data_IF_122691526041
#
_entry.id   IF_122691526041
#
_cell.length_a   1.000
_cell.length_b   1.000
_cell.length_c   1.000
_cell.angle_alpha   90.00
_cell.angle_beta   90.00
_cell.angle_gamma   90.00
#
_symmetry.space_group_name_H-M   'P 1'
#
loop_
_entity.id
_entity.type
_entity.pdbx_description
1 polymer ?
#
# COMPACT_ATOMS: atom_id res chain seq x y z
N UNK A 1 44.37 25.09 -41.09
CA UNK A 1 43.96 24.11 -40.11
C UNK A 1 42.59 24.53 -39.83
N UNK A 2 41.43 25.16 -40.62
CA UNK A 2 40.28 25.00 -40.50
C UNK A 2 39.49 24.33 -39.17
N UNK A 3 38.80 25.07 -38.38
CA UNK A 3 37.95 24.06 -37.16
C UNK A 3 36.90 23.70 -37.88
N UNK A 4 36.66 21.99 -37.95
CA UNK A 4 35.66 21.74 -38.23
C UNK A 4 34.85 22.19 -37.55
N UNK A 5 33.32 22.47 -37.92
CA UNK A 5 32.07 22.84 -37.97
C UNK A 5 31.19 22.06 -37.16
N UNK A 6 31.26 22.76 -35.82
CA UNK A 6 29.79 21.38 -34.65
C UNK A 6 29.17 21.34 -35.88
N UNK A 7 28.10 20.21 -36.10
CA UNK A 7 26.95 20.06 -36.66
C UNK A 7 25.78 20.64 -36.03
N UNK A 8 24.94 21.66 -36.20
CA UNK A 8 23.81 22.29 -35.43
C UNK A 8 22.76 21.55 -35.36
N UNK A 9 22.88 20.58 -36.21
CA UNK A 9 21.47 19.08 -36.25
C UNK A 9 21.54 18.68 -35.26
N UNK A 10 23.12 17.92 -34.87
CA UNK A 10 22.83 17.41 -33.35
C UNK A 10 22.73 18.14 -32.00
N UNK A 11 22.92 19.62 -32.26
CA UNK A 11 22.55 20.45 -30.83
C UNK A 11 21.30 20.84 -31.00
N UNK A 12 20.52 20.61 -31.63
CA UNK A 12 18.77 20.81 -31.55
C UNK A 12 18.13 19.46 -31.11
N UNK A 13 18.51 18.82 -31.88
CA UNK A 13 18.03 17.01 -31.19
C UNK A 13 18.50 16.79 -29.36
N UNK A 14 19.36 17.47 -29.23
CA UNK A 14 19.83 17.30 -27.42
C UNK A 14 19.48 18.08 -26.56
N UNK A 15 18.72 19.12 -27.29
CA UNK A 15 18.23 20.43 -26.78
C UNK A 15 16.97 20.13 -26.46
N UNK A 16 16.28 19.66 -27.24
CA UNK A 16 14.70 18.90 -27.53
C UNK A 16 14.86 18.12 -26.01
N UNK A 17 15.43 17.01 -26.50
CA UNK A 17 15.37 16.44 -26.11
C UNK A 17 16.10 16.27 -23.93
N UNK A 18 16.84 16.79 -23.68
CA UNK A 18 16.96 17.71 -22.39
C UNK A 18 15.86 18.15 -22.34
N UNK A 19 14.99 19.03 -23.02
CA UNK A 19 13.93 20.17 -22.63
C UNK A 19 12.71 19.05 -22.18
N UNK A 20 12.41 17.78 -23.22
CA UNK A 20 11.74 16.74 -22.76
C UNK A 20 11.81 15.91 -21.40
N UNK A 21 13.01 15.49 -20.98
CA UNK A 21 13.44 14.75 -19.99
C UNK A 21 13.14 15.79 -18.44
N UNK A 22 13.41 17.09 -18.58
CA UNK A 22 13.42 18.00 -17.63
C UNK A 22 11.93 18.19 -17.59
N UNK A 23 10.66 18.09 -18.76
CA UNK A 23 9.56 18.29 -18.29
C UNK A 23 9.04 17.20 -17.86
N UNK A 24 9.44 16.03 -17.68
CA UNK A 24 8.73 14.79 -17.82
C UNK A 24 9.57 14.82 -15.89
N UNK A 25 10.47 15.04 -15.33
CA UNK A 25 11.14 15.01 -14.44
C UNK A 25 9.92 16.10 -13.38
N UNK A 26 10.34 17.16 -13.76
CA UNK A 26 9.06 18.05 -13.09
C UNK A 26 7.63 18.01 -12.91
N UNK A 27 7.33 16.75 -13.86
CA UNK A 27 5.86 16.28 -13.90
C UNK A 27 5.83 15.09 -12.69
N UNK A 28 6.90 14.30 -12.84
CA UNK A 28 6.79 13.19 -11.75
C UNK A 28 7.42 13.99 -11.08
N UNK A 29 8.28 14.46 -10.30
CA UNK A 29 8.43 15.09 -8.73
C UNK A 29 6.96 15.92 -8.68
N UNK A 30 6.12 16.71 -9.24
CA UNK A 30 4.84 17.31 -9.02
C UNK A 30 3.93 15.92 -8.23
N UNK A 31 4.19 15.09 -9.44
CA UNK A 31 2.96 13.75 -9.13
C UNK A 31 3.36 13.00 -7.52
N UNK A 32 4.78 12.81 -7.35
CA UNK A 32 5.44 12.61 -6.19
C UNK A 32 4.76 13.27 -4.85
N UNK A 33 5.10 15.07 -5.10
CA UNK A 33 4.34 15.48 -3.55
C UNK A 33 2.81 15.73 -3.93
N UNK A 34 2.34 15.37 -5.03
CA UNK A 34 0.86 15.61 -4.51
C UNK A 34 0.36 14.29 -4.29
N UNK A 35 0.46 13.17 -4.43
CA UNK A 35 0.61 11.75 -3.59
C UNK A 35 0.58 11.72 -2.23
N UNK A 36 2.12 12.06 -2.06
CA UNK A 36 2.33 11.89 -0.33
C UNK A 36 1.27 13.16 0.41
N UNK A 37 0.88 14.35 0.01
CA UNK A 37 0.33 15.18 0.24
C UNK A 37 -1.31 14.58 0.54
N UNK A 38 -1.75 14.00 -0.45
CA UNK A 38 -2.82 13.16 -0.48
C UNK A 38 -3.35 12.14 0.33
N UNK A 39 -1.69 11.27 0.49
CA UNK A 39 -1.89 10.20 1.54
C UNK A 39 -2.11 10.90 3.34
N UNK A 40 -1.38 12.09 3.36
CA UNK A 40 -1.27 12.76 4.52
C UNK A 40 -2.71 13.25 5.01
N UNK A 41 -3.82 14.02 3.96
CA UNK A 41 -4.64 14.27 4.31
C UNK A 41 -5.49 13.22 4.29
N UNK A 42 -5.46 12.12 3.88
CA UNK A 42 -6.17 10.62 4.07
C UNK A 42 -5.96 9.92 5.60
N UNK A 43 -4.71 10.54 5.77
CA UNK A 43 -4.43 9.19 7.28
C UNK A 43 -5.48 9.34 8.33
N UNK A 44 -5.86 9.94 8.96
CA UNK A 44 -6.78 11.08 9.99
C UNK A 44 -8.16 9.27 9.89
N UNK A 45 -8.72 9.53 8.44
CA UNK A 45 -9.86 8.62 8.45
C UNK A 45 -9.52 6.83 8.08
N UNK A 46 -8.32 6.84 7.32
CA UNK A 46 -7.93 5.39 7.34
C UNK A 46 -7.37 4.93 9.02
N UNK A 47 -6.54 5.96 10.06
CA UNK A 47 -6.79 5.47 10.94
C UNK A 47 -8.31 4.87 11.45
N UNK A 48 -8.78 5.99 11.81
CA UNK A 48 -10.26 6.12 12.14
C UNK A 48 -10.98 4.36 11.82
N UNK A 49 -11.21 4.36 10.75
CA UNK A 49 -11.74 3.07 9.93
C UNK A 49 -10.79 1.92 10.41
N UNK A 50 -9.92 2.13 10.59
CA UNK A 50 -9.12 0.80 11.13
C UNK A 50 -9.05 0.53 12.66
N UNK A 51 -9.56 1.82 13.14
CA UNK A 51 -9.66 1.66 14.65
C UNK A 51 -11.02 1.35 15.18
N UNK A 52 -11.75 1.62 14.53
CA UNK A 52 -13.32 1.42 14.73
C UNK A 52 -14.24 0.40 14.06
N UNK A 53 -13.78 0.19 12.99
CA UNK A 53 -14.22 -1.00 12.14
C UNK A 53 -13.32 -2.37 11.62
N UNK A 54 -12.22 -2.53 12.25
CA UNK A 54 -11.09 -3.48 10.98
C UNK A 54 -11.60 -4.68 11.65
N UNK A 55 -12.32 -5.20 12.12
CA UNK A 55 -13.21 -6.61 12.02
C UNK A 55 -14.56 -6.74 10.54
N UNK A 56 -14.67 -4.98 10.50
CA UNK A 56 -16.37 -5.19 9.88
C UNK A 56 -15.97 -4.63 8.38
N UNK A 57 -16.76 -5.44 6.66
CA UNK A 57 -17.12 -4.91 6.11
C UNK A 57 -15.58 -4.26 5.16
N UNK A 58 -16.24 -2.95 5.15
CA UNK A 58 -14.85 -1.85 4.57
C UNK A 58 -13.71 -1.71 5.48
N UNK A 59 -13.36 -1.80 6.73
CA UNK A 59 -12.43 -1.84 7.99
C UNK A 59 -11.57 -2.76 7.71
N UNK A 60 -12.30 -4.18 7.36
CA UNK A 60 -11.70 -5.60 6.91
C UNK A 60 -10.91 -5.16 5.82
N UNK A 61 -11.30 -4.50 4.36
CA UNK A 61 -11.15 -4.33 3.13
C UNK A 61 -9.91 -3.46 3.42
N UNK A 62 -10.00 -2.15 3.92
CA UNK A 62 -9.07 -1.03 3.90
C UNK A 62 -7.76 -1.88 4.79
N UNK A 63 -7.62 -2.30 5.31
CA UNK A 63 -6.94 -3.46 6.37
C UNK A 63 -5.77 -4.19 5.55
N UNK A 64 -6.78 -4.80 4.72
CA UNK A 64 -5.62 -6.31 3.95
C UNK A 64 -4.93 -5.20 2.57
N UNK A 65 -5.61 -3.66 2.11
CA UNK A 65 -4.70 -3.22 1.18
C UNK A 65 -3.95 -2.34 1.86
N UNK A 66 -3.49 -2.14 3.15
CA UNK A 66 -2.85 -0.99 3.61
C UNK A 66 -1.58 -1.95 4.36
N UNK A 67 -1.74 -3.63 5.13
CA UNK A 67 -1.09 -4.04 5.22
C UNK A 67 -0.26 -4.49 3.68
N UNK A 68 -1.07 -5.12 3.06
CA UNK A 68 -0.26 -5.05 1.61
C UNK A 68 0.47 -4.55 1.13
N UNK A 69 0.22 -3.12 0.75
CA UNK A 69 0.98 -1.94 0.08
C UNK A 69 2.46 -2.13 1.47
N UNK A 70 2.25 -1.92 2.48
CA UNK A 70 3.40 -1.72 3.45
C UNK A 70 4.28 -3.02 3.98
N UNK A 71 3.79 -4.29 3.69
CA UNK A 71 4.63 -5.30 3.59
C UNK A 71 5.05 -5.81 2.11
N UNK A 72 4.68 -5.68 0.88
CA UNK A 72 4.54 -5.77 -0.19
C UNK A 72 4.06 -6.96 -0.34
N UNK A 73 2.96 -8.16 0.33
CA UNK A 73 2.37 -9.07 0.18
C UNK A 73 1.25 -9.39 -0.39
N UNK A 74 1.39 -9.48 -1.71
CA UNK A 74 0.13 -9.08 -2.23
C UNK A 74 -0.97 -10.69 -2.54
N UNK A 75 -1.47 -10.65 -1.18
CA UNK A 75 -2.44 -11.34 -1.04
C UNK A 75 -3.83 -10.53 -1.30
N UNK A 76 -4.19 -9.80 -1.61
CA UNK A 76 -5.50 -8.93 -1.71
C UNK A 76 -5.72 -8.88 -3.32
N UNK A 77 -6.69 -9.65 -3.40
CA UNK A 77 -7.50 -9.39 -4.79
C UNK A 77 -8.17 -7.55 -4.70
N UNK A 78 -7.75 -6.65 -5.22
CA UNK A 78 -7.32 -5.45 -5.20
C UNK A 78 -9.10 -5.16 -5.77
N UNK A 79 -9.81 -5.81 -6.81
CA UNK A 79 -10.94 -5.60 -6.67
C UNK A 79 -12.01 -6.20 -5.76
N UNK A 80 -11.61 -7.25 -5.14
CA UNK A 80 -12.76 -7.51 -4.03
C UNK A 80 -12.31 -6.34 -3.24
N UNK A 81 -11.60 -5.84 -2.89
CA UNK A 81 -11.26 -5.27 -1.78
C UNK A 81 -11.29 -3.83 -1.47
N UNK A 82 -11.54 -3.29 -2.95
CA UNK A 82 -11.71 -1.81 -3.29
C UNK A 82 -13.46 -2.12 -3.32
N UNK A 83 -14.40 -2.95 -3.90
CA UNK A 83 -15.78 -3.33 -3.97
C UNK A 83 -16.34 -3.11 -2.18
N UNK A 84 -17.47 -2.07 -2.39
CA UNK A 84 -18.40 -1.85 -1.31
C UNK A 84 -17.77 -1.21 -0.15
N UNK A 85 -16.35 -0.27 -0.78
CA UNK A 85 -16.05 0.86 0.33
C UNK A 85 -16.93 2.04 -0.43
N UNK A 86 -16.86 2.92 1.02
CA UNK A 86 -17.78 4.30 0.49
C UNK A 86 -16.63 5.37 0.01
N UNK A 87 -17.05 6.50 -0.71
CA UNK A 87 -16.50 7.22 -1.50
C UNK A 87 -15.44 7.99 -0.26
N UNK A 88 -15.66 8.09 0.44
CA UNK A 88 -14.48 8.94 1.44
C UNK A 88 -13.30 7.88 1.58
N UNK A 89 -13.46 6.22 2.11
CA UNK A 89 -12.95 5.59 2.03
C UNK A 89 -12.15 5.10 1.08
N UNK A 90 -13.07 5.07 -0.49
CA UNK A 90 -12.38 4.76 -1.64
C UNK A 90 -11.19 5.44 -2.13
N UNK A 91 -11.58 7.02 -2.27
CA UNK A 91 -10.49 7.67 -1.78
C UNK A 91 -9.37 8.18 -1.19
N UNK A 92 -9.62 7.58 -0.03
CA UNK A 92 -8.17 7.32 1.21
C UNK A 92 -7.84 6.47 0.75
N UNK A 93 -8.03 5.20 0.65
CA UNK A 93 -7.46 4.24 0.13
C UNK A 93 -6.57 4.72 -1.78
N UNK A 94 -7.32 4.89 -2.49
CA UNK A 94 -6.81 5.49 -3.56
C UNK A 94 -5.40 6.70 -3.23
N UNK A 95 -5.74 7.39 -2.61
CA UNK A 95 -4.08 8.02 -2.15
C UNK A 95 -3.20 7.18 -1.73
N UNK A 96 -3.60 6.03 -0.59
CA UNK A 96 -2.14 5.49 -0.64
C UNK A 96 -1.68 4.69 -1.42
N UNK A 97 -2.47 3.86 -2.52
CA UNK A 97 -2.32 3.10 -3.71
C UNK A 97 -1.48 4.50 -4.24
N UNK A 98 -1.99 5.43 -4.69
CA UNK A 98 -1.25 6.32 -5.67
C UNK A 98 -0.20 6.77 -4.83
N UNK A 99 0.37 6.86 -3.82
CA UNK A 99 1.90 7.59 -3.26
C UNK A 99 2.71 6.06 -3.05
N UNK A 100 1.75 4.99 -2.89
CA UNK A 100 3.00 3.51 -3.19
C UNK A 100 3.42 3.80 -4.30
N UNK A 101 2.55 3.87 -5.48
CA UNK A 101 3.14 3.81 -6.66
C UNK A 101 3.96 5.12 -7.32
N UNK A 102 3.85 6.16 -6.46
CA UNK A 102 4.64 7.15 -7.17
C UNK A 102 6.12 7.51 -6.04
N UNK A 103 5.81 7.11 -4.69
CA UNK A 103 6.94 6.86 -4.21
C UNK A 103 7.74 6.10 -3.89
N UNK A 104 7.38 4.87 -3.32
CA UNK A 104 7.69 3.52 -3.93
C UNK A 104 8.04 3.18 -2.33
N UNK A 105 9.90 2.80 -2.10
CA UNK A 105 9.34 3.04 -0.79
C UNK A 105 9.81 4.18 0.08
N UNK A 106 9.75 5.46 -0.18
CA UNK A 106 9.56 6.45 0.58
C UNK A 106 8.40 6.34 1.00
N UNK A 107 7.03 6.08 0.78
CA UNK A 107 5.47 6.21 1.64
C UNK A 107 5.73 5.36 3.16
N UNK A 108 6.69 4.40 3.10
CA UNK A 108 6.35 3.55 3.86
C UNK A 108 6.70 4.01 5.22
N UNK A 109 7.22 5.18 6.12
CA UNK A 109 7.01 5.70 7.19
C UNK A 109 5.85 6.16 7.56
N UNK A 110 5.10 6.60 6.72
CA UNK A 110 3.54 7.05 6.40
C UNK A 110 2.92 5.95 6.35
N UNK A 111 3.08 5.17 5.92
CA UNK A 111 2.07 3.76 5.93
C UNK A 111 2.19 2.75 7.32
N UNK A 112 3.55 2.64 7.71
CA UNK A 112 3.77 2.55 9.31
C UNK A 112 2.89 3.39 10.25
N UNK A 113 3.00 4.55 9.87
CA UNK A 113 2.48 5.27 10.98
C UNK A 113 1.07 5.16 11.04
N UNK A 114 0.24 5.14 9.98
CA UNK A 114 -0.91 4.81 9.77
C UNK A 114 -1.27 3.66 10.59
N UNK A 115 -0.59 2.37 10.37
CA UNK A 115 -0.86 0.92 10.71
C UNK A 115 -0.73 1.14 12.24
N UNK A 116 0.55 1.89 12.54
CA UNK A 116 0.88 1.80 14.17
C UNK A 116 -0.27 2.55 14.45
N UNK A 117 -1.14 3.81 14.18
CA UNK A 117 -1.58 4.23 15.25
C UNK A 117 -2.91 3.84 15.21
N UNK A 118 -3.35 2.79 14.26
CA UNK A 118 -4.45 2.38 14.32
C UNK A 118 -4.62 0.64 15.22
N UNK A 119 -3.64 0.63 15.75
CA UNK A 119 -3.27 -0.56 16.45
C UNK A 119 -3.00 -1.88 15.77
N UNK A 120 -3.27 -2.13 14.22
CA UNK A 120 -2.83 -3.24 13.35
C UNK A 120 -1.39 -4.29 14.01
N UNK A 121 -0.33 -3.29 14.38
CA UNK A 121 1.16 -3.89 14.92
C UNK A 121 0.68 -4.54 16.10
N UNK A 122 -0.12 -4.28 17.13
CA UNK A 122 -0.60 -5.15 18.55
C UNK A 122 -1.32 -6.19 18.27
N UNK A 123 -2.34 -5.81 16.50
CA UNK A 123 -3.18 -6.50 16.54
C UNK A 123 -2.17 -8.12 15.71
N UNK A 124 -1.60 -7.75 15.40
CA UNK A 124 -0.33 -8.46 14.52
C UNK A 124 0.02 -9.64 15.48
N UNK A 125 0.64 -8.76 16.42
CA UNK A 125 1.67 -9.31 17.54
C UNK A 125 1.16 -10.79 18.36
N UNK A 126 -0.71 -10.14 18.56
CA UNK A 126 -1.19 -10.77 19.20
C UNK A 126 -1.60 -12.46 17.95
N UNK A 127 -1.60 -12.13 17.08
CA UNK A 127 -1.73 -13.67 15.70
C UNK A 127 -0.52 -14.02 15.93
N UNK A 128 0.37 -13.58 15.92
CA UNK A 128 1.74 -14.53 16.14
C UNK A 128 2.10 -14.71 17.32
N UNK A 129 1.77 -14.57 18.57
CA UNK A 129 1.93 -15.10 19.59
C UNK A 129 1.33 -16.24 19.98
N UNK A 130 0.14 -16.35 19.05
CA UNK A 130 -0.88 -17.63 19.06
C UNK A 130 -0.76 -18.51 17.85
N UNK A 131 0.16 -18.23 16.74
CA UNK A 131 1.15 -18.94 15.84
C UNK A 131 2.15 -19.76 16.02
N UNK A 132 1.91 -20.97 15.86
CA UNK A 132 3.01 -22.15 16.43
C UNK A 132 4.33 -21.74 15.45
N UNK A 133 5.53 -22.18 16.18
CA UNK A 133 6.72 -21.38 15.50
C UNK A 133 7.14 -21.86 14.25
N UNK A 134 6.40 -23.39 13.69
CA UNK A 134 6.84 -23.66 12.23
C UNK A 134 5.27 -22.99 11.60
N UNK A 135 4.90 -22.35 11.66
CA UNK A 135 4.00 -21.79 10.67
C UNK A 135 3.62 -20.82 10.35
N UNK A 136 3.35 -20.42 9.40
CA UNK A 136 3.35 -19.22 9.03
C UNK A 136 2.87 -18.03 9.35
N UNK A 137 2.66 -16.81 10.16
CA UNK A 137 1.85 -16.05 10.57
C UNK A 137 0.95 -15.34 9.43
N UNK A 138 -0.50 -16.02 9.38
CA UNK A 138 -1.55 -15.22 8.31
C UNK A 138 -1.77 -13.99 8.97
N UNK A 139 -1.53 -12.73 8.17
CA UNK A 139 -2.33 -11.30 8.64
C UNK A 139 -2.11 -10.56 7.30
N UNK A 140 -3.03 -9.90 7.13
CA UNK A 140 -4.50 -9.78 8.07
C UNK A 140 -5.41 -11.05 7.71
N UNK A 141 -5.99 -12.00 8.51
CA UNK A 141 -7.14 -12.96 7.96
C UNK A 141 -7.42 -12.82 6.91
N UNK A 142 -7.53 -13.87 5.83
CA UNK A 142 -8.29 -13.73 4.46
C UNK A 142 -9.78 -13.50 5.02
N UNK A 143 -10.72 -12.76 4.09
CA UNK A 143 -11.81 -12.86 4.21
C UNK A 143 -13.12 -14.04 3.54
N UNK A 144 -13.00 -15.05 4.70
CA UNK A 144 -13.27 -16.17 4.34
C UNK A 144 -13.16 -16.58 3.12
N UNK A 145 -11.76 -17.67 2.91
CA UNK A 145 -11.49 -18.53 2.68
C UNK A 145 -11.80 -19.93 3.73
N UNK A 146 -13.12 -20.91 3.26
CA UNK A 146 -13.66 -22.33 3.97
C UNK A 146 -12.05 -22.65 4.24
N UNK A 147 -11.71 -22.74 3.70
CA UNK A 147 -11.00 -24.04 3.69
C UNK A 147 -9.43 -23.62 4.49
N UNK A 148 -9.49 -22.69 4.90
CA UNK A 148 -8.63 -21.33 6.26
C UNK A 148 -9.49 -22.14 7.69
N UNK A 149 -10.71 -21.31 7.13
CA UNK A 149 -11.82 -21.60 8.75
C UNK A 149 -12.04 -23.11 8.91
N UNK A 150 -11.80 -24.52 7.60
CA UNK A 150 -11.91 -25.86 7.79
C UNK A 150 -10.24 -25.79 8.56
N UNK A 151 -9.58 -25.41 8.09
CA UNK A 151 -8.04 -25.99 8.99
C UNK A 151 -7.92 -25.64 10.38
N UNK A 152 -8.53 -24.46 10.39
CA UNK A 152 -8.50 -23.84 11.76
C UNK A 152 -9.45 -24.63 12.84
N UNK A 153 -10.79 -24.98 12.28
CA UNK A 153 -11.27 -25.98 13.11
C UNK A 153 -11.16 -27.64 13.40
N UNK A 154 -9.62 -27.99 12.39
CA UNK A 154 -9.70 -28.85 11.90
C UNK A 154 -8.06 -29.19 13.43
N UNK A 155 -7.78 -28.06 13.00
CA UNK A 155 -6.33 -27.81 14.41
C UNK A 155 -6.59 -27.14 15.69
N UNK A 156 -8.19 -26.80 15.65
CA UNK A 156 -8.44 -26.62 17.27
C UNK A 156 -8.83 -28.29 17.80
N UNK A 157 -9.62 -29.36 16.93
CA UNK A 157 -10.37 -30.56 17.43
C UNK A 157 -8.76 -31.23 17.81
N UNK A 158 -7.89 -31.08 17.59
CA UNK A 158 -6.52 -31.98 17.05
C UNK A 158 -5.50 -31.82 18.45
N UNK A 159 -6.17 -30.41 19.44
CA UNK A 159 -5.21 -29.45 20.76
C UNK A 159 -5.85 -30.68 21.37
N UNK A 160 -5.14 -31.27 22.72
CA UNK A 160 -5.82 -31.60 23.75
C UNK A 160 -6.04 -31.02 24.66
N UNK A 161 -6.56 -31.65 25.60
CA UNK A 161 -7.27 -30.71 26.34
C UNK A 161 -6.02 -30.62 27.86
#
# INVERSE_FOLDING_TARGET
MQPTNLDPARDYDTSACIHALATSLHLASHRSSSAAAALEAATPLLVDSLRSHWSTGQGTRVRHILWSLYTCNHLVNLGDACTGLDLELSEAVQAAITARLALGPEVEPQLKLILKSSGEFARFDAVEKRTQDHLPVIYPPNAADADELRLLAEAAQSAPL
#
